data_IF_376487159283
#
_entry.id   IF_376487159283
#
_cell.length_a   1.000
_cell.length_b   1.000
_cell.length_c   1.000
_cell.angle_alpha   90.00
_cell.angle_beta   90.00
_cell.angle_gamma   90.00
#
_symmetry.space_group_name_H-M   'P 1'
#
loop_
_entity.id
_entity.type
_entity.pdbx_description
1 polymer ?
#
# COMPACT_ATOMS: atom_id res chain seq x y z
N UNK A 1 -12.97 30.49 -44.17
CA UNK A 1 -12.35 30.53 -43.06
C UNK A 1 -11.56 29.44 -42.96
N UNK A 2 -9.82 29.31 -42.93
CA UNK A 2 -9.29 28.29 -43.28
C UNK A 2 -8.95 27.74 -42.29
N UNK A 3 -9.59 26.48 -41.99
CA UNK A 3 -9.50 24.98 -41.67
C UNK A 3 -7.73 24.73 -41.35
N UNK A 4 -7.17 25.36 -41.39
CA UNK A 4 -5.54 24.86 -41.30
C UNK A 4 -6.23 23.16 -40.90
N UNK A 5 -5.06 22.24 -42.10
CA UNK A 5 -5.17 20.90 -41.99
C UNK A 5 -4.60 20.25 -40.95
N UNK A 6 -5.00 19.80 -40.55
CA UNK A 6 -4.21 19.16 -38.71
C UNK A 6 -3.15 17.85 -39.52
N UNK A 7 -2.47 18.02 -39.98
CA UNK A 7 -0.98 17.12 -40.55
C UNK A 7 -0.67 16.09 -39.58
N UNK A 8 -0.78 14.62 -40.21
CA UNK A 8 -0.08 13.45 -39.71
C UNK A 8 0.95 13.65 -39.46
N UNK A 9 1.56 13.73 -38.20
CA UNK A 9 3.09 13.67 -38.23
C UNK A 9 3.82 12.15 -37.87
N UNK A 10 2.77 11.05 -37.39
CA UNK A 10 3.35 10.23 -37.01
C UNK A 10 2.63 8.74 -37.10
N UNK A 11 2.98 7.56 -37.56
CA UNK A 11 2.05 5.92 -37.91
C UNK A 11 2.76 5.47 -36.80
N UNK A 12 1.96 5.41 -35.28
CA UNK A 12 2.45 3.99 -35.22
C UNK A 12 1.24 3.16 -34.94
N UNK A 13 2.22 1.40 -34.81
CA UNK A 13 1.52 0.25 -35.20
C UNK A 13 1.32 -0.03 -33.49
N UNK A 14 0.04 -0.35 -32.92
CA UNK A 14 -0.79 -0.83 -31.89
C UNK A 14 -0.53 -2.46 -31.78
N UNK A 15 0.08 -2.67 -30.71
CA UNK A 15 -0.13 -4.17 -30.66
C UNK A 15 -1.31 -4.48 -29.40
N UNK A 16 -2.03 -5.11 -29.80
CA UNK A 16 -2.74 -5.44 -28.22
C UNK A 16 -2.27 -7.08 -27.72
N UNK A 17 -2.18 -7.20 -26.79
CA UNK A 17 -1.81 -8.26 -25.97
C UNK A 17 -2.81 -8.78 -25.01
N UNK A 18 -3.25 -10.16 -24.79
CA UNK A 18 -4.37 -10.81 -23.91
C UNK A 18 -3.89 -11.37 -22.65
N UNK A 19 -2.89 -11.25 -22.47
CA UNK A 19 -2.07 -11.79 -21.54
C UNK A 19 -1.98 -12.04 -20.28
N UNK A 20 -2.26 -10.84 -19.72
CA UNK A 20 -2.51 -10.16 -18.24
C UNK A 20 -3.83 -9.60 -18.02
N UNK A 21 -4.99 -9.89 -19.04
CA UNK A 21 -6.03 -9.27 -19.26
C UNK A 21 -6.86 -9.20 -17.75
N UNK A 22 -7.03 -10.34 -16.99
CA UNK A 22 -7.55 -10.59 -15.47
C UNK A 22 -6.69 -10.41 -14.69
N UNK A 23 -5.16 -9.72 -15.02
CA UNK A 23 -4.36 -10.07 -13.66
C UNK A 23 -3.05 -8.35 -13.65
N UNK A 24 -3.57 -8.00 -14.36
CA UNK A 24 -3.28 -6.45 -14.33
C UNK A 24 -3.98 -5.29 -13.96
N UNK A 25 -3.41 -5.02 -12.32
CA UNK A 25 -4.14 -3.84 -11.69
C UNK A 25 -3.51 -2.78 -11.86
N UNK A 26 -4.10 -1.09 -11.47
CA UNK A 26 -3.54 0.21 -11.48
C UNK A 26 -3.50 0.29 -10.09
N UNK A 27 -2.54 0.66 -9.20
CA UNK A 27 -3.20 1.31 -7.96
C UNK A 27 -2.17 2.70 -8.05
N UNK A 28 -3.98 3.35 -7.99
CA UNK A 28 -3.30 5.14 -7.55
C UNK A 28 -3.39 5.59 -6.48
N UNK A 29 -2.49 6.84 -5.66
CA UNK A 29 -1.79 6.86 -4.25
C UNK A 29 -2.13 8.77 -4.57
N UNK A 30 -3.55 8.93 -4.62
CA UNK A 30 -3.70 10.43 -4.76
C UNK A 30 -3.27 11.62 -3.78
N UNK A 31 -2.89 10.95 -2.89
CA UNK A 31 -2.30 12.09 -1.34
C UNK A 31 -0.70 12.20 -1.69
N UNK A 32 -0.26 11.31 -2.61
CA UNK A 32 1.20 11.71 -2.81
C UNK A 32 1.81 12.20 -3.79
N UNK A 33 1.72 13.26 -3.33
CA UNK A 33 1.97 14.75 -4.46
C UNK A 33 3.58 14.62 -5.01
N UNK A 34 4.57 13.10 -4.30
CA UNK A 34 5.80 12.93 -5.32
C UNK A 34 5.67 11.71 -5.49
N UNK A 35 5.77 11.06 -6.66
CA UNK A 35 6.02 9.64 -7.11
C UNK A 35 7.67 9.11 -5.77
N UNK A 36 6.78 8.15 -4.97
CA UNK A 36 7.97 7.73 -4.10
C UNK A 36 8.31 6.67 -5.28
N UNK A 37 9.22 6.74 -6.08
CA UNK A 37 9.61 5.17 -6.20
C UNK A 37 9.39 4.26 -5.10
N UNK A 38 8.94 3.16 -4.96
CA UNK A 38 8.36 2.17 -4.05
C UNK A 38 9.60 1.22 -4.35
N UNK A 39 10.47 1.09 -5.03
CA UNK A 39 11.44 0.30 -4.96
C UNK A 39 12.51 0.72 -3.81
N UNK A 40 12.29 1.50 -2.75
CA UNK A 40 12.48 1.63 -1.40
C UNK A 40 11.77 1.07 -0.40
N UNK A 41 10.26 0.91 -0.87
CA UNK A 41 9.19 0.48 -0.01
C UNK A 41 9.10 -1.07 0.29
N UNK A 42 9.28 -1.36 1.56
CA UNK A 42 9.18 -2.45 2.14
C UNK A 42 8.17 -3.25 1.77
N UNK A 43 7.85 -4.06 1.26
CA UNK A 43 6.32 -4.75 1.76
C UNK A 43 6.33 -5.49 2.31
N UNK A 44 5.59 -5.66 3.68
CA UNK A 44 5.28 -6.79 4.31
C UNK A 44 4.55 -7.64 4.13
N UNK A 45 2.59 -7.20 3.83
CA UNK A 45 1.68 -8.25 3.87
C UNK A 45 1.37 -7.43 1.93
N UNK A 46 0.21 -8.72 1.86
CA UNK A 46 -0.79 -7.86 0.71
C UNK A 46 -1.82 -8.92 0.66
N UNK A 47 -2.74 -8.45 0.90
CA UNK A 47 -4.35 -9.25 0.97
C UNK A 47 -5.02 -8.67 -0.23
N UNK A 48 -5.26 -9.78 -0.83
CA UNK A 48 -6.88 -9.57 -2.13
C UNK A 48 -7.78 -9.98 -1.91
N UNK A 49 -8.40 -9.55 -2.06
CA UNK A 49 -10.37 -9.99 -2.13
C UNK A 49 -10.87 -9.72 -3.88
N UNK A 50 -10.86 -10.88 -4.36
CA UNK A 50 -10.96 -11.09 -5.75
C UNK A 50 -12.09 -10.74 -6.38
N UNK A 51 -13.11 -11.26 -5.51
CA UNK A 51 -14.65 -10.78 -5.96
C UNK A 51 -15.18 -9.29 -5.97
N UNK A 52 -14.76 -8.56 -4.24
CA UNK A 52 -14.75 -7.64 -4.69
C UNK A 52 -13.92 -6.51 -4.96
N UNK A 53 -12.53 -7.11 -5.72
CA UNK A 53 -11.42 -6.22 -6.14
C UNK A 53 -10.62 -5.21 -4.92
N UNK A 54 -10.56 -5.92 -3.37
CA UNK A 54 -9.87 -4.97 -2.57
C UNK A 54 -8.89 -5.83 -2.27
N UNK A 55 -7.72 -4.52 -2.59
CA UNK A 55 -6.35 -4.74 -2.07
C UNK A 55 -5.69 -3.89 -0.92
N UNK A 56 -5.14 -4.75 -0.27
CA UNK A 56 -4.44 -3.76 1.40
C UNK A 56 -3.18 -4.78 1.25
N UNK A 57 -2.32 -3.35 1.23
CA UNK A 57 -1.12 -3.55 1.14
C UNK A 57 -0.53 -2.70 2.52
N UNK A 58 0.46 -3.24 3.16
CA UNK A 58 1.01 -2.99 4.47
C UNK A 58 2.42 -2.72 4.15
N UNK A 59 2.97 -1.50 4.19
CA UNK A 59 4.68 -1.34 4.03
C UNK A 59 5.37 -0.98 5.14
N UNK A 60 6.46 -1.28 5.16
CA UNK A 60 7.35 -1.22 6.62
C UNK A 60 7.74 0.42 6.35
N UNK A 61 7.70 0.82 7.53
CA UNK A 61 8.30 2.37 8.52
C UNK A 61 9.86 1.63 8.61
N UNK A 62 10.43 2.71 8.08
CA UNK A 62 12.19 3.00 8.65
C UNK A 62 11.60 3.00 10.13
N UNK A 63 11.95 2.52 11.66
CA UNK A 63 11.89 2.62 12.57
C UNK A 63 12.98 3.02 13.33
N UNK A 64 14.06 3.53 12.82
CA UNK A 64 15.55 3.89 12.84
C UNK A 64 15.73 5.61 12.27
N UNK A 65 15.08 5.90 11.53
CA UNK A 65 15.05 6.84 10.50
C UNK A 65 14.80 8.27 11.72
N UNK A 66 15.10 9.13 11.62
CA UNK A 66 15.44 10.33 12.57
C UNK A 66 14.20 11.04 12.53
N UNK A 67 12.93 11.01 11.92
CA UNK A 67 11.83 11.01 11.14
C UNK A 67 10.73 10.37 11.97
N UNK A 68 11.57 9.42 12.88
CA UNK A 68 10.50 8.50 14.03
C UNK A 68 10.79 8.40 15.04
N UNK A 69 9.11 9.52 15.72
CA UNK A 69 9.28 9.10 17.11
C UNK A 69 9.33 7.66 17.93
N UNK A 70 9.88 7.34 18.43
CA UNK A 70 9.37 6.01 19.08
C UNK A 70 8.51 5.65 20.20
N UNK A 71 8.70 6.74 20.70
CA UNK A 71 7.82 6.99 22.36
C UNK A 71 6.50 6.88 22.11
N UNK A 72 6.04 7.99 20.42
CA UNK A 72 4.94 7.86 20.08
C UNK A 72 4.57 6.18 19.36
N UNK A 73 5.66 5.69 18.80
CA UNK A 73 4.92 4.28 17.99
C UNK A 73 5.00 3.23 19.22
N UNK A 74 5.48 3.26 20.16
CA UNK A 74 4.74 2.54 21.23
C UNK A 74 3.74 2.61 21.73
N UNK A 75 3.20 4.06 21.99
CA UNK A 75 1.82 4.61 22.60
C UNK A 75 0.62 3.81 21.08
N UNK A 76 1.24 4.28 20.22
CA UNK A 76 0.07 3.62 18.93
C UNK A 76 0.14 2.17 18.84
N UNK A 77 0.96 1.49 19.69
CA UNK A 77 1.42 0.28 19.49
C UNK A 77 0.35 -0.50 20.49
N UNK A 78 0.41 0.17 21.73
CA UNK A 78 -0.21 -0.33 22.62
C UNK A 78 -1.89 -0.08 22.93
N UNK A 79 -2.30 1.16 21.69
CA UNK A 79 -3.67 1.46 21.80
C UNK A 79 -4.01 0.30 20.74
N UNK A 80 -3.35 -0.11 19.79
CA UNK A 80 -4.03 -0.60 18.84
C UNK A 80 -4.01 -2.25 19.11
N UNK A 81 -3.09 -2.85 19.79
CA UNK A 81 -2.79 -4.16 20.32
C UNK A 81 -3.38 -3.91 22.24
N UNK A 82 -3.68 -3.15 22.83
CA UNK A 82 -3.62 -3.23 24.08
C UNK A 82 -2.69 -4.11 24.87
N UNK A 83 -3.19 -5.11 26.04
CA UNK A 83 -2.05 -6.47 26.60
C UNK A 83 -1.54 -6.84 25.42
N UNK A 84 -1.89 -7.36 24.29
CA UNK A 84 -1.29 -8.50 23.85
C UNK A 84 -0.12 -7.71 22.83
N UNK A 85 0.70 -7.30 23.33
CA UNK A 85 1.98 -6.35 22.60
C UNK A 85 2.95 -7.62 22.88
N UNK A 86 4.19 -7.56 22.45
CA UNK A 86 5.57 -8.39 22.65
C UNK A 86 5.88 -8.83 23.85
N UNK A 87 5.62 -9.91 24.10
CA UNK A 87 5.98 -11.35 24.91
C UNK A 87 4.58 -11.68 25.80
N UNK A 88 3.56 -11.14 25.28
CA UNK A 88 2.43 -11.89 25.74
C UNK A 88 2.16 -13.16 25.03
N UNK A 89 2.03 -14.26 26.39
CA UNK A 89 1.49 -15.50 25.50
C UNK A 89 -0.10 -14.83 25.06
N UNK A 90 -0.22 -15.33 23.71
CA UNK A 90 -1.62 -15.19 23.01
C UNK A 90 -2.51 -16.12 24.08
N UNK A 91 -3.44 -15.56 24.70
CA UNK A 91 -4.83 -16.02 25.17
C UNK A 91 -5.30 -17.24 23.89
N UNK A 92 -5.29 -18.79 24.13
CA UNK A 92 -6.10 -19.53 23.19
C UNK A 92 -7.22 -18.81 22.72
N UNK A 93 -7.25 -18.26 21.30
CA UNK A 93 -8.25 -17.89 20.53
C UNK A 93 -8.32 -16.57 20.38
N UNK A 94 -7.16 -15.78 21.00
CA UNK A 94 -7.23 -14.43 20.69
C UNK A 94 -6.31 -13.80 19.55
N UNK A 95 -6.62 -13.02 18.74
CA UNK A 95 -6.57 -12.29 17.80
C UNK A 95 -5.10 -12.34 17.28
N UNK A 96 -3.98 -12.14 16.85
CA UNK A 96 -2.55 -12.25 16.84
C UNK A 96 -2.27 -10.23 16.50
N UNK A 97 -1.16 -9.55 17.30
CA UNK A 97 -0.79 -8.39 17.52
C UNK A 97 -1.42 -8.00 15.66
N UNK A 98 -1.07 -6.75 15.92
CA UNK A 98 -0.90 -5.98 14.66
C UNK A 98 0.36 -5.56 14.78
N UNK A 99 1.13 -5.06 15.64
CA UNK A 99 2.55 -4.35 15.96
C UNK A 99 3.19 -6.01 16.43
N UNK A 100 3.51 -6.55 16.03
CA UNK A 100 4.47 -7.15 16.93
C UNK A 100 5.81 -7.21 17.71
N UNK A 101 6.46 -6.30 17.40
CA UNK A 101 7.71 -5.65 17.73
C UNK A 101 6.72 -4.93 19.45
N UNK A 102 5.99 -4.29 19.32
CA UNK A 102 5.58 -3.24 20.76
C UNK A 102 5.48 -2.09 19.99
N UNK A 103 5.83 -1.95 18.51
CA UNK A 103 5.97 -0.60 18.21
C UNK A 103 5.26 -0.41 16.89
N UNK A 104 4.95 1.09 16.17
CA UNK A 104 4.18 1.27 15.03
C UNK A 104 4.97 0.79 14.09
N UNK A 105 5.44 -0.24 13.39
CA UNK A 105 6.35 -0.37 12.48
C UNK A 105 5.67 -0.84 11.03
N UNK A 106 4.83 -0.42 10.58
CA UNK A 106 4.25 -0.44 9.65
C UNK A 106 3.05 0.60 9.28
N UNK A 107 2.60 0.61 7.73
CA UNK A 107 1.63 1.43 7.38
C UNK A 107 0.69 0.69 6.76
N UNK A 108 -0.73 0.52 7.15
CA UNK A 108 -1.23 -0.03 6.22
C UNK A 108 -2.06 0.68 5.13
N UNK A 109 -2.03 0.49 3.82
CA UNK A 109 -3.11 1.23 2.66
C UNK A 109 -4.51 0.28 2.24
N UNK A 110 -5.44 1.15 2.96
CA UNK A 110 -6.90 0.34 2.50
C UNK A 110 -7.15 0.65 1.03
N UNK A 111 -7.85 -0.37 -0.08
CA UNK A 111 -8.10 0.14 -0.97
C UNK A 111 -9.81 1.47 -0.84
N UNK A 112 -9.83 2.36 -1.88
CA UNK A 112 -10.99 3.05 -2.21
C UNK A 112 -10.83 3.10 -3.67
N UNK A 113 -12.53 2.15 -3.92
CA UNK A 113 -13.04 1.98 -5.24
C UNK A 113 -12.94 3.31 -6.27
N UNK A 114 -12.39 3.71 -7.21
CA UNK A 114 -12.67 4.66 -8.02
C UNK A 114 -14.27 4.46 -8.69
N UNK A 115 -14.97 5.35 -8.17
CA UNK A 115 -16.34 5.46 -8.92
C UNK A 115 -16.51 5.83 -10.64
#
# INVERSE_FOLDING_TARGET
MDEEEDPIVEEMPVFLSKTLHDSLYLFQYPTKTELPNHDESVVINCCVKPFTQEVKVDFALNTESKHYDRFKGEQFAVAADGKNTFGALPSKGGERPTYKRGIMDKAGLHPARAR
#
